data_IF_730767045440
#
_entry.id   IF_730767045440
#
_cell.length_a   1.000
_cell.length_b   1.000
_cell.length_c   1.000
_cell.angle_alpha   90.00
_cell.angle_beta   90.00
_cell.angle_gamma   90.00
#
_symmetry.space_group_name_H-M   'P 1'
#
loop_
_entity.id
_entity.type
_entity.pdbx_description
1 polymer ?
#
# COMPACT_ATOMS: atom_id res chain seq x y z
N UNK A 1 18.43 10.44 14.24
CA UNK A 1 18.08 9.41 12.83
C UNK A 1 19.63 9.24 11.98
N UNK A 2 19.61 7.86 11.25
CA UNK A 2 20.57 7.15 10.63
C UNK A 2 20.30 8.30 9.25
N UNK A 3 21.56 8.41 9.02
CA UNK A 3 21.95 8.92 7.33
C UNK A 3 21.57 8.33 5.87
N UNK A 4 21.18 6.91 6.36
CA UNK A 4 20.67 5.79 5.35
C UNK A 4 19.38 6.14 5.31
N UNK A 5 18.61 6.17 7.05
CA UNK A 5 17.14 6.62 6.58
C UNK A 5 16.72 7.90 6.24
N UNK A 6 17.49 8.90 6.90
CA UNK A 6 17.17 10.14 5.77
C UNK A 6 16.84 10.34 4.37
N UNK A 7 18.00 9.42 3.81
CA UNK A 7 18.24 9.38 2.65
C UNK A 7 16.94 8.58 1.66
N UNK A 8 16.76 7.60 2.36
CA UNK A 8 15.32 6.94 2.29
C UNK A 8 14.51 7.71 1.59
N UNK A 9 14.07 8.46 2.85
CA UNK A 9 12.77 9.01 2.73
C UNK A 9 13.12 10.60 2.08
N UNK A 10 14.40 11.02 1.77
CA UNK A 10 14.30 11.95 0.94
C UNK A 10 14.32 11.70 -0.61
N UNK A 11 14.44 10.27 -1.24
CA UNK A 11 14.41 10.34 -2.46
C UNK A 11 13.27 9.08 -2.73
N UNK A 12 12.77 9.61 -1.91
CA UNK A 12 10.75 8.65 -2.17
C UNK A 12 10.38 9.85 -3.07
N UNK A 13 9.74 9.54 -4.50
CA UNK A 13 8.75 10.75 -4.99
C UNK A 13 7.33 9.85 -4.64
N UNK A 14 6.29 10.90 -4.89
CA UNK A 14 4.88 10.59 -4.55
C UNK A 14 4.38 9.56 -5.39
N UNK A 15 4.81 10.06 -6.88
CA UNK A 15 4.71 9.09 -7.70
C UNK A 15 5.30 7.84 -7.56
N UNK A 16 6.13 7.71 -7.27
CA UNK A 16 6.98 6.12 -6.85
C UNK A 16 6.12 4.97 -5.79
N UNK A 17 5.41 5.44 -4.69
CA UNK A 17 4.94 5.02 -3.94
C UNK A 17 3.21 4.98 -4.22
N UNK A 18 2.78 5.58 -5.30
CA UNK A 18 1.41 5.81 -5.71
C UNK A 18 0.74 4.10 -6.45
N UNK A 19 0.30 3.32 -6.15
CA UNK A 19 -0.20 2.37 -7.22
C UNK A 19 -1.44 2.67 -8.36
N UNK A 20 -1.29 3.33 -8.71
CA UNK A 20 -1.89 3.28 -10.47
C UNK A 20 -2.72 4.53 -10.06
N UNK A 21 -1.93 5.52 -9.45
CA UNK A 21 -2.51 6.69 -9.06
C UNK A 21 -3.94 6.85 -8.35
N UNK A 22 -3.72 5.91 -7.74
CA UNK A 22 -5.14 5.69 -7.11
C UNK A 22 -5.58 6.39 -5.09
N UNK A 23 -4.12 6.56 -5.17
CA UNK A 23 -4.28 7.68 -3.49
C UNK A 23 -4.78 8.97 -3.62
N UNK A 24 -4.96 9.71 -4.59
CA UNK A 24 -6.00 11.05 -4.54
C UNK A 24 -7.53 10.61 -4.53
N UNK A 25 -7.66 9.74 -5.43
CA UNK A 25 -8.95 8.97 -5.76
C UNK A 25 -9.46 8.28 -4.57
N UNK A 26 -8.54 7.52 -3.83
CA UNK A 26 -9.11 7.04 -2.97
C UNK A 26 -9.34 7.76 -1.64
N UNK A 27 -8.35 8.79 -1.26
CA UNK A 27 -8.49 9.90 -0.37
C UNK A 27 -9.68 10.72 -0.31
N UNK A 28 -10.07 11.33 -1.72
CA UNK A 28 -11.39 11.80 -2.13
C UNK A 28 -12.92 10.84 -1.92
N UNK A 29 -12.62 9.94 -2.06
CA UNK A 29 -13.43 8.82 -1.57
C UNK A 29 -14.27 8.31 -0.53
N UNK A 30 -12.91 7.96 0.65
CA UNK A 30 -12.52 7.58 2.11
C UNK A 30 -11.83 8.28 3.10
N UNK A 31 -11.47 9.07 2.56
CA UNK A 31 -11.09 10.64 3.87
C UNK A 31 -9.70 10.12 4.34
N UNK A 32 -9.14 11.04 4.78
CA UNK A 32 -7.70 11.11 5.01
C UNK A 32 -7.51 9.94 6.30
N UNK A 33 -6.46 9.33 6.39
CA UNK A 33 -5.83 8.25 6.72
C UNK A 33 -5.60 8.47 8.27
N UNK A 34 -6.03 8.04 9.32
CA UNK A 34 -4.93 7.87 10.49
C UNK A 34 -3.61 7.16 10.61
N UNK A 35 -2.90 7.50 11.29
CA UNK A 35 -1.51 6.84 11.47
C UNK A 35 -1.62 5.54 11.93
N UNK A 36 -2.80 4.88 12.18
CA UNK A 36 -2.62 3.78 12.01
C UNK A 36 -3.50 2.47 11.03
N UNK A 37 -4.54 3.59 10.26
CA UNK A 37 -4.86 3.11 8.96
C UNK A 37 -3.89 2.61 7.37
N UNK A 38 -4.96 1.76 6.83
CA UNK A 38 -4.40 2.16 5.35
C UNK A 38 -5.53 2.04 4.11
N UNK A 39 -5.17 2.43 2.69
CA UNK A 39 -6.57 2.04 1.82
C UNK A 39 -5.89 0.65 1.34
N UNK A 40 -6.89 -0.10 1.88
CA UNK A 40 -6.59 -1.46 1.32
C UNK A 40 -7.58 -2.67 0.43
N UNK A 41 -7.44 -3.31 -0.50
CA UNK A 41 -8.44 -4.29 -1.17
C UNK A 41 -9.37 -5.03 -0.69
N UNK A 42 -10.60 -4.73 -0.42
CA UNK A 42 -11.80 -5.86 -0.06
C UNK A 42 -12.66 -6.12 -1.01
N UNK A 43 -12.06 -7.51 -1.50
CA UNK A 43 -11.31 -8.55 -1.16
C UNK A 43 -10.18 -8.24 -1.33
N UNK A 44 -8.96 -8.94 -0.31
CA UNK A 44 -7.64 -9.27 -1.10
C UNK A 44 -7.57 -9.62 -2.37
N UNK A 45 -6.63 -8.70 -3.40
CA UNK A 45 -6.13 -8.94 -5.01
C UNK A 45 -5.81 -10.36 -4.55
N UNK A 46 -5.15 -11.45 -4.21
CA UNK A 46 -4.91 -12.81 -3.94
C UNK A 46 -5.83 -13.69 -4.10
N UNK A 47 -7.13 -12.81 -3.19
CA UNK A 47 -8.06 -14.44 -3.40
C UNK A 47 -9.06 -13.61 -5.00
N UNK A 48 -8.78 -12.98 -6.02
CA UNK A 48 -8.98 -12.91 -7.07
C UNK A 48 -9.96 -11.41 -6.92
N UNK A 49 -9.93 -10.50 -6.06
CA UNK A 49 -10.45 -9.22 -5.96
C UNK A 49 -9.94 -8.10 -7.14
N UNK A 50 -10.46 -7.56 -7.68
CA UNK A 50 -10.15 -6.94 -8.48
C UNK A 50 -10.52 -5.45 -7.98
N UNK A 51 -8.61 -4.99 -8.33
CA UNK A 51 -7.94 -3.52 -8.36
C UNK A 51 -8.37 -2.32 -9.11
N UNK A 52 -10.24 -2.36 -8.36
CA UNK A 52 -11.00 -1.05 -8.55
C UNK A 52 -10.95 0.01 -7.58
N UNK A 53 -11.02 1.27 -7.85
CA UNK A 53 -11.32 2.16 -6.31
C UNK A 53 -12.58 1.64 -5.56
N UNK A 54 -13.43 1.22 -6.24
CA UNK A 54 -14.59 0.28 -5.89
C UNK A 54 -14.63 -0.09 -4.49
N UNK A 55 -13.96 -0.80 -4.12
CA UNK A 55 -12.83 -2.09 -3.95
C UNK A 55 -12.24 -1.93 -2.40
N UNK A 56 -11.80 -0.22 -2.68
CA UNK A 56 -11.18 0.38 -1.50
C UNK A 56 -11.74 0.84 -0.36
N UNK A 57 -10.82 -0.08 0.94
CA UNK A 57 -11.51 0.71 1.82
C UNK A 57 -10.88 1.24 2.73
N UNK A 58 -11.18 1.82 4.42
CA UNK A 58 -10.05 2.11 5.31
C UNK A 58 -10.12 1.07 6.15
N UNK A 59 -9.11 0.37 6.32
CA UNK A 59 -8.53 -0.58 7.22
C UNK A 59 -7.29 -0.57 8.31
N UNK A 60 -7.59 -1.22 9.19
CA UNK A 60 -6.23 -0.93 10.40
C UNK A 60 -4.78 -1.64 9.54
N UNK A 61 -4.03 -0.96 9.58
CA UNK A 61 -2.69 -1.31 8.98
C UNK A 61 -2.00 -2.69 9.25
N UNK A 62 -1.94 -2.63 10.15
CA UNK A 62 -1.47 -4.08 11.11
C UNK A 62 -1.78 -5.49 11.07
N UNK A 63 -3.24 -5.30 11.18
CA UNK A 63 -4.15 -5.90 10.91
C UNK A 63 -4.43 -6.55 9.42
N UNK A 64 -4.25 -5.69 8.69
CA UNK A 64 -4.58 -6.27 7.04
C UNK A 64 -3.32 -6.47 6.51
N UNK A 65 -2.25 -6.11 6.96
CA UNK A 65 -0.70 -6.59 6.49
C UNK A 65 -0.49 -8.01 7.03
N UNK A 66 -1.03 -8.09 8.33
CA UNK A 66 -0.66 -9.85 8.53
C UNK A 66 -1.38 -10.42 7.90
N UNK A 67 -3.07 -10.01 7.74
CA UNK A 67 -3.47 -11.34 6.71
C UNK A 67 -2.80 -11.33 5.27
N UNK A 68 -2.63 -10.13 4.83
CA UNK A 68 -1.82 -10.24 3.41
C UNK A 68 -0.57 -11.42 3.38
N UNK A 69 0.50 -11.41 4.75
CA UNK A 69 1.33 -12.18 4.75
C UNK A 69 0.92 -14.09 4.96
N UNK A 70 -0.08 -13.66 5.74
CA UNK A 70 -0.70 -15.24 5.74
C UNK A 70 -1.27 -16.11 4.32
N UNK A 71 -1.27 -15.03 3.26
CA UNK A 71 -2.49 -15.49 2.23
C UNK A 71 -1.25 -15.28 0.57
N UNK A 72 -0.16 -14.35 0.59
CA UNK A 72 0.72 -14.59 -0.11
C UNK A 72 2.22 -14.51 0.60
N UNK A 73 3.21 -15.45 -0.71
CA UNK A 73 4.22 -15.25 0.11
C UNK A 73 5.19 -13.93 -0.15
N UNK A 74 5.80 -14.10 0.44
CA UNK A 74 6.76 -12.90 0.05
C UNK A 74 8.03 -13.08 -0.77
N UNK A 75 8.07 -12.51 -1.89
CA UNK A 75 8.91 -12.74 -2.79
C UNK A 75 10.22 -11.40 -3.19
N UNK A 76 11.50 -12.17 -2.78
CA UNK A 76 12.48 -10.53 -2.83
C UNK A 76 12.76 -10.20 -4.17
N UNK A 77 12.33 -9.07 -3.71
CA UNK A 77 12.40 -8.07 -4.69
C UNK A 77 14.00 -7.52 -5.22
N UNK A 78 13.83 -8.14 -6.55
CA UNK A 78 15.07 -7.79 -7.13
C UNK A 78 15.46 -6.35 -7.98
N UNK A 79 16.57 -5.82 -7.82
CA UNK A 79 16.98 -4.21 -8.26
C UNK A 79 16.98 -4.56 -10.22
N UNK A 80 16.64 -5.98 -10.68
CA UNK A 80 17.01 -6.35 -11.84
C UNK A 80 15.60 -6.74 -12.55
N UNK A 81 14.64 -6.26 -12.01
CA UNK A 81 13.19 -6.75 -12.69
C UNK A 81 12.46 -5.12 -12.92
N UNK A 82 13.68 -4.53 -13.30
CA UNK A 82 13.39 -2.86 -14.11
C UNK A 82 14.04 -2.94 -15.01
#
# INVERSE_FOLDING_TARGET
MDREVQGFFLGKEKASVDFDGMFEPAKKKLGMLKHDEMYGFVPALAFGGSSDLANLEKVKAVEHLILLSQIATLEPYSFSDF
#
